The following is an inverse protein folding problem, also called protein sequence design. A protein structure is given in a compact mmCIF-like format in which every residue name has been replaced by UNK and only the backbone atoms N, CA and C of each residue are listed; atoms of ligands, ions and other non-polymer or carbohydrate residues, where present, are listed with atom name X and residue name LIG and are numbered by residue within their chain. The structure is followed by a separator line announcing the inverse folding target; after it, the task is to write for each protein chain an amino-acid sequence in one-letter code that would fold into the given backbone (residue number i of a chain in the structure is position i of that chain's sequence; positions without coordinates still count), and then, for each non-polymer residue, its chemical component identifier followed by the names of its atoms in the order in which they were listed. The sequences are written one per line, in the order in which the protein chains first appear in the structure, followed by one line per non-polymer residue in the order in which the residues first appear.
data_IF_277842021281
#
_entry.id   IF_277842021281
#
_cell.length_a   1.000
_cell.length_b   1.000
_cell.length_c   1.000
_cell.angle_alpha   90.00
_cell.angle_beta   90.00
_cell.angle_gamma   90.00
#
_symmetry.space_group_name_H-M   'P 1'
#
loop_
_entity.id
_entity.type
_entity.pdbx_description
1 polymer ?
#
# COMPACT_ATOMS: atom_id res chain seq x y z
N UNK A 1 0.09 1.15 13.94
CA UNK A 1 -0.05 2.29 13.03
C UNK A 1 0.90 2.20 12.36
N UNK A 2 1.64 2.35 11.31
CA UNK A 2 3.59 2.43 10.53
C UNK A 2 3.33 3.65 9.62
N UNK A 3 2.18 3.38 8.67
CA UNK A 3 2.82 4.57 7.48
C UNK A 3 0.94 5.45 7.33
N UNK A 4 0.92 6.34 6.74
CA UNK A 4 -0.59 6.55 6.51
C UNK A 4 -0.51 8.26 5.15
N UNK A 5 -1.47 8.23 4.29
CA UNK A 5 -1.59 8.57 3.48
C UNK A 5 -2.96 9.44 3.61
N UNK A 6 -2.64 11.39 3.57
CA UNK A 6 -4.00 11.74 2.89
C UNK A 6 -5.12 12.10 1.75
N UNK A 7 -5.42 11.67 1.78
CA UNK A 7 -6.94 12.45 0.48
C UNK A 7 -6.68 13.61 0.61
N UNK A 8 -7.31 14.23 -0.87
CA UNK A 8 -7.44 15.81 -0.82
C UNK A 8 -8.23 16.54 0.29
N UNK A 9 -9.29 15.69 0.89
CA UNK A 9 -10.43 16.01 1.84
C UNK A 9 -10.04 16.10 3.14
N UNK A 10 -8.99 15.78 3.51
CA UNK A 10 -8.36 16.26 4.70
C UNK A 10 -8.39 14.14 5.43
N UNK A 11 -9.23 13.34 4.76
CA UNK A 11 -9.55 12.15 5.29
C UNK A 11 -8.40 11.73 4.89
N UNK A 12 -7.71 10.13 5.66
CA UNK A 12 -6.54 9.59 5.30
C UNK A 12 -6.46 8.40 5.61
N UNK A 13 -5.81 7.24 4.89
CA UNK A 13 -5.83 5.51 5.41
C UNK A 13 -4.89 5.74 6.32
N UNK A 14 -4.35 4.69 7.00
CA UNK A 14 -3.79 3.88 7.70
C UNK A 14 -2.97 2.66 7.92
N UNK A 15 -1.58 1.99 7.70
CA UNK A 15 -1.62 0.58 8.06
C UNK A 15 -1.64 0.55 9.40
N UNK A 16 -1.65 -0.82 10.01
CA UNK A 16 -2.01 -1.39 11.16
C UNK A 16 -1.21 -2.31 10.87
N UNK A 17 0.25 -2.08 11.15
CA UNK A 17 1.39 -3.26 11.23
C UNK A 17 1.28 -4.18 12.14
N UNK A 18 0.80 -5.21 11.99
CA UNK A 18 1.07 -6.01 13.26
C UNK A 18 0.37 -7.45 12.35
N UNK A 19 0.78 -8.88 13.27
CA UNK A 19 0.51 -10.11 12.36
C UNK A 19 2.01 -10.65 12.09
N UNK A 20 2.42 -11.63 11.35
CA UNK A 20 3.65 -11.98 10.72
C UNK A 20 2.91 -12.98 9.26
N UNK A 21 4.12 -13.94 8.63
CA UNK A 21 3.72 -14.30 7.34
C UNK A 21 2.77 -15.06 7.69
N UNK A 22 2.51 -15.97 8.34
CA UNK A 22 1.39 -17.50 8.50
C UNK A 22 0.28 -16.70 9.64
N UNK A 23 0.61 -15.35 10.02
CA UNK A 23 -0.91 -14.64 11.49
C UNK A 23 -1.24 -13.27 10.98
N UNK A 24 -1.65 -13.07 9.77
CA UNK A 24 -2.44 -11.90 8.74
C UNK A 24 -3.29 -11.21 10.11
N UNK A 25 -2.81 -10.44 11.03
CA UNK A 25 -4.47 -9.92 11.69
C UNK A 25 -3.85 -8.12 11.54
N UNK A 26 -2.82 -7.68 10.78
CA UNK A 26 -2.85 -6.19 10.38
C UNK A 26 -3.99 -6.30 9.51
N UNK A 27 -4.27 -4.51 8.88
CA UNK A 27 -5.13 -4.56 8.26
C UNK A 27 -4.70 -2.89 7.42
N UNK A 28 -5.38 -2.33 6.69
CA UNK A 28 -5.29 -0.83 6.29
C UNK A 28 -7.05 -0.25 6.64
N UNK A 29 -6.94 0.89 7.55
CA UNK A 29 -8.33 1.76 7.46
C UNK A 29 -8.15 2.57 7.11
N UNK A 30 -9.49 3.54 6.74
CA UNK A 30 -9.97 4.47 6.12
C UNK A 30 -9.96 5.48 7.86
N UNK A 31 -9.89 6.97 7.82
CA UNK A 31 -10.35 7.50 9.21
C UNK A 31 -10.83 8.69 8.51
N UNK A 32 -12.28 9.55 8.80
CA UNK A 32 -12.69 10.08 8.61
C UNK A 32 -12.12 11.77 8.77
N UNK A 33 -12.31 12.61 7.77
CA UNK A 33 -11.64 13.97 7.63
C UNK A 33 -12.13 14.89 9.37
N UNK A 34 -13.14 14.35 9.66
CA UNK A 34 -13.32 14.76 11.51
C UNK A 34 -12.50 14.08 12.11
N UNK A 35 -11.66 12.73 11.72
CA UNK A 35 -10.84 11.91 12.97
C UNK A 35 -11.60 11.11 13.87
N UNK A 36 -12.91 11.14 14.11
CA UNK A 36 -13.99 10.44 15.08
C UNK A 36 -14.06 8.81 14.40
N UNK A 37 -14.30 8.81 13.17
CA UNK A 37 -14.65 7.11 12.62
C UNK A 37 -13.62 6.91 12.27
N UNK A 38 -13.65 5.60 12.49
CA UNK A 38 -12.35 4.11 11.63
C UNK A 38 -12.98 3.71 11.16
N UNK A 39 -12.65 3.34 9.24
CA UNK A 39 -13.34 2.07 9.03
C UNK A 39 -12.22 0.99 8.64
N UNK A 40 -12.62 0.09 8.76
CA UNK A 40 -11.69 -0.83 7.85
C UNK A 40 -12.04 -1.22 6.28
N UNK A 41 -11.00 -1.37 5.53
CA UNK A 41 -10.81 -1.29 4.38
C UNK A 41 -10.42 -2.69 3.79
N UNK A 42 -9.30 -3.11 4.01
CA UNK A 42 -8.43 -3.95 3.81
C UNK A 42 -8.37 -4.82 5.56
N UNK A 43 -8.37 -6.01 5.12
CA UNK A 43 -8.02 -6.57 6.48
C UNK A 43 -7.92 -8.03 6.05
N UNK A 44 -7.02 -8.62 7.74
CA UNK A 44 -6.23 -9.65 7.60
C UNK A 44 -5.27 -10.20 7.03
N UNK A 45 -4.30 -8.88 6.87
CA UNK A 45 -3.46 -8.13 5.91
C UNK A 45 -1.70 -9.06 7.32
N UNK A 46 -0.69 -9.70 6.16
CA UNK A 46 0.46 -9.99 7.34
C UNK A 46 1.54 -8.83 7.13
N UNK A 47 1.07 -8.03 8.26
CA UNK A 47 2.70 -6.97 8.11
C UNK A 47 2.15 -6.00 7.62
N UNK A 48 1.21 -5.27 6.62
CA UNK A 48 0.78 -3.96 5.62
C UNK A 48 1.56 -3.13 6.33
N UNK A 49 2.17 -2.58 5.63
CA UNK A 49 3.57 -1.55 5.94
C UNK A 49 2.67 0.05 4.87
N UNK A 50 3.60 0.24 4.00
CA UNK A 50 3.20 1.30 2.82
C UNK A 50 1.78 1.62 2.24
N UNK A 51 1.90 2.50 1.81
CA UNK A 51 0.56 2.99 1.38
C UNK A 51 0.43 4.45 0.47
N UNK A 52 0.37 3.84 -0.52
CA UNK A 52 -0.38 5.34 -1.48
C UNK A 52 -1.43 5.04 -2.60
N UNK A 53 -1.94 6.71 -2.32
CA UNK A 53 -3.72 6.84 -3.07
C UNK A 53 -2.57 6.99 -4.63
N UNK A 54 -3.44 6.75 -5.45
CA UNK A 54 -3.62 6.59 -7.21
C UNK A 54 -3.53 8.62 -7.15
N UNK A 55 -3.46 9.40 -8.02
CA UNK A 55 -3.21 10.48 -8.25
C UNK A 55 -4.93 11.03 -8.59
N UNK A 56 -6.01 10.26 -9.22
CA UNK A 56 -7.34 10.78 -8.98
C UNK A 56 -7.75 9.96 -7.45
N UNK A 57 -7.22 9.30 -6.70
CA UNK A 57 -7.66 9.17 -5.64
C UNK A 57 -8.88 7.66 -5.39
N UNK A 58 -8.88 7.22 -6.74
CA UNK A 58 -9.77 6.07 -7.43
C UNK A 58 -9.30 4.87 -7.07
N UNK A 59 -8.21 5.14 -6.43
CA UNK A 59 -7.30 3.27 -6.23
C UNK A 59 -5.63 3.32 -5.24
N UNK A 60 -5.93 2.54 -4.51
CA UNK A 60 -4.83 2.20 -2.97
C UNK A 60 -3.75 1.03 -3.52
N UNK A 61 -2.89 1.75 -3.43
CA UNK A 61 -1.22 0.93 -3.37
C UNK A 61 -1.32 0.72 -1.63
N UNK A 62 -0.74 -0.67 -1.90
CA UNK A 62 -0.69 -1.19 -0.12
C UNK A 62 0.48 -2.47 -0.64
N UNK A 63 1.97 -2.60 0.54
CA UNK A 63 2.65 -3.38 0.18
C UNK A 63 2.20 -4.67 1.59
N UNK A 64 2.41 -5.23 1.30
CA UNK A 64 1.95 -6.31 2.49
C UNK A 64 3.90 -7.29 2.58
N UNK A 65 4.43 -6.27 4.17
CA UNK A 65 5.80 -7.25 3.96
C UNK A 65 6.30 -8.31 4.30
N UNK A 66 5.40 -8.94 4.91
CA UNK A 66 5.77 -10.33 5.65
C UNK A 66 5.52 -11.37 4.73
N UNK A 67 4.35 -10.91 3.65
CA UNK A 67 4.30 -11.75 2.37
C UNK A 67 4.31 -11.64 1.27
N UNK A 68 5.66 -10.57 1.36
CA UNK A 68 6.29 -9.82 -0.25
C UNK A 68 5.24 -9.80 -1.29
N UNK A 69 4.20 -8.81 -0.93
CA UNK A 69 3.21 -8.55 -1.90
C UNK A 69 2.95 -7.15 -1.84
N UNK A 70 2.33 -6.76 -3.29
CA UNK A 70 2.01 -5.23 -3.74
C UNK A 70 0.53 -5.98 -4.03
N UNK A 71 0.24 -4.83 -2.79
CA UNK A 71 -1.38 -4.89 -3.44
C UNK A 71 -1.91 -3.68 -3.92
N UNK A 72 -2.98 -4.41 -5.08
CA UNK A 72 -3.97 -2.91 -5.65
C UNK A 72 -4.88 -3.13 -5.02
N UNK A 73 -5.97 -2.22 -4.51
CA UNK A 73 -7.20 -1.75 -4.69
C UNK A 73 -8.14 -0.52 -5.27
N UNK A 74 -9.33 -0.66 -6.02
CA UNK A 74 -9.94 0.26 -6.27
C UNK A 74 -10.87 0.40 -5.43
N UNK A 75 -11.11 1.71 -5.05
CA UNK A 75 -12.24 2.43 -4.24
C UNK A 75 -13.15 2.82 -4.80
N UNK A 76 -14.32 2.55 -4.11
CA UNK A 76 -15.93 3.14 -4.09
C UNK A 76 -15.51 4.57 -4.35
N UNK A 77 -16.81 4.76 -4.10
CA UNK A 77 -16.83 6.65 -4.25
C UNK A 77 -16.81 6.87 -3.10
N UNK A 78 -17.27 6.16 -1.83
CA UNK A 78 -17.32 6.34 -0.68
C UNK A 78 -16.11 6.49 0.15
N UNK A 79 -14.95 5.98 -0.45
CA UNK A 79 -13.29 5.43 -0.29
C UNK A 79 -13.62 4.65 0.91
N UNK A 80 -14.67 4.32 1.07
CA UNK A 80 -14.52 3.64 2.45
C UNK A 80 -14.35 2.16 2.14
N UNK A 81 -14.87 1.82 0.83
CA UNK A 81 -14.98 0.42 0.25
C UNK A 81 -14.60 -0.20 -1.14
N UNK A 82 -14.41 -1.23 -1.00
CA UNK A 82 -13.72 -1.94 -2.22
C UNK A 82 -15.13 -2.62 -3.07
N UNK A 83 -14.93 -1.92 -4.62
CA UNK A 83 -16.35 -3.11 -5.43
C UNK A 83 -15.84 -4.30 -4.89
N UNK A 84 -17.04 -5.68 -5.48
CA UNK A 84 -16.61 -6.46 -5.96
C UNK A 84 -15.25 -7.23 -6.96
N UNK A 85 -14.54 -7.93 -6.93
CA UNK A 85 -13.19 -8.05 -7.47
C UNK A 85 -12.57 -7.01 -7.90
N UNK A 86 -12.27 -6.02 -6.46
CA UNK A 86 -11.94 -4.77 -6.77
C UNK A 86 -10.44 -5.16 -6.42
N UNK A 87 -9.78 -6.18 -5.75
CA UNK A 87 -8.28 -6.54 -5.24
C UNK A 87 -8.04 -7.21 -6.18
N UNK A 88 -6.25 -7.10 -6.33
CA UNK A 88 -5.46 -7.98 -7.23
C UNK A 88 -3.75 -7.64 -6.03
N UNK A 89 -3.12 -8.48 -6.82
CA UNK A 89 -1.52 -8.58 -6.14
C UNK A 89 -1.03 -8.59 -7.79
N UNK A 90 -1.02 -7.32 -8.30
CA UNK A 90 -0.24 -7.12 -9.78
C UNK A 90 1.44 -7.87 -9.35
N UNK A 91 2.27 -7.94 -8.36
CA UNK A 91 3.62 -8.02 -7.93
C UNK A 91 3.78 -9.27 -6.93
N UNK A 92 4.32 -9.67 -6.86
CA UNK A 92 4.95 -10.48 -5.45
C UNK A 92 6.82 -10.15 -5.45
N UNK A 93 7.17 -9.50 -4.50
CA UNK A 93 8.16 -9.28 -4.23
C UNK A 93 9.17 -10.30 -4.17
N UNK A 94 10.42 -10.57 -4.41
CA UNK A 94 11.35 -11.59 -4.28
C UNK A 94 12.72 -10.87 -3.26
N UNK A 95 13.12 -11.42 -1.96
CA UNK A 95 14.36 -11.58 -1.29
C UNK A 95 13.71 -11.13 0.09
N UNK A 96 14.40 -11.21 1.25
CA UNK A 96 14.39 -11.14 2.69
C UNK A 96 13.48 -10.08 3.21
N UNK A 97 12.79 -9.91 4.51
CA UNK A 97 12.51 -8.94 4.79
C UNK A 97 11.54 -8.14 4.11
N UNK A 98 11.35 -7.72 3.22
CA UNK A 98 9.93 -7.37 1.86
C UNK A 98 10.04 -5.71 1.60
N UNK A 99 8.94 -5.69 1.14
CA UNK A 99 8.72 -4.47 0.76
C UNK A 99 8.21 -3.38 2.21
N UNK A 100 8.66 -2.41 1.79
CA UNK A 100 8.36 -1.32 3.05
C UNK A 100 7.62 -0.22 2.73
N UNK A 101 7.65 1.59 3.26
CA UNK A 101 7.18 2.13 2.39
C UNK A 101 6.98 2.38 1.32
N UNK A 102 6.15 2.84 0.65
CA UNK A 102 5.81 3.73 -0.84
C UNK A 102 5.20 4.81 -1.12
N UNK A 103 5.86 5.39 -2.50
CA UNK A 103 5.17 6.60 -2.82
C UNK A 103 4.85 6.60 -4.15
N UNK A 104 4.13 7.78 -4.85
CA UNK A 104 3.82 7.74 -6.10
C UNK A 104 4.22 8.83 -6.42
N UNK A 105 4.36 9.06 -7.60
CA UNK A 105 4.47 10.49 -8.52
C UNK A 105 3.62 10.87 -9.30
N UNK A 106 3.27 12.11 -9.87
CA UNK A 106 2.24 12.35 -10.48
C UNK A 106 1.58 11.63 -12.07
N UNK A 107 2.55 10.79 -12.40
CA UNK A 107 2.56 10.49 -13.62
C UNK A 107 2.01 8.81 -13.12
N UNK A 108 2.04 8.69 -11.99
CA UNK A 108 1.14 7.54 -11.55
C UNK A 108 2.24 6.33 -11.13
N UNK A 109 3.62 6.71 -11.52
CA UNK A 109 4.14 5.06 -10.54
C UNK A 109 4.58 5.42 -9.50
N UNK A 110 4.50 4.54 -8.83
CA UNK A 110 5.11 3.65 -7.44
C UNK A 110 6.55 3.35 -6.87
N UNK A 111 7.46 4.03 -6.28
CA UNK A 111 8.49 3.61 -5.72
C UNK A 111 8.45 2.97 -4.36
N UNK A 112 8.90 1.71 -4.27
CA UNK A 112 8.00 0.96 -3.58
C UNK A 112 10.14 0.70 -2.91
N UNK A 113 10.09 1.40 -1.32
CA UNK A 113 11.55 0.99 -0.56
C UNK A 113 11.68 -0.64 -0.27
N UNK A 114 12.56 -1.33 -0.15
CA UNK A 114 12.96 -2.71 -0.28
C UNK A 114 13.66 -3.18 1.16
N UNK A 115 13.20 -3.46 2.01
CA UNK A 115 13.69 -3.30 3.68
C UNK A 115 14.61 -4.39 3.96
N UNK A 116 16.00 -3.49 4.16
CA UNK A 116 17.11 -4.46 4.03
C UNK A 116 17.90 -4.78 2.90
N UNK A 117 17.31 -4.26 1.60
CA UNK A 117 17.75 -4.96 0.28
C UNK A 117 18.50 -4.13 -0.18
N UNK A 118 17.95 -3.01 0.41
CA UNK A 118 19.42 -1.95 -0.60
C UNK A 118 18.82 -1.00 -1.78
N UNK A 119 17.64 -1.26 -2.54
CA UNK A 119 17.07 -1.14 -3.26
C UNK A 119 15.83 -0.21 -3.17
N UNK A 120 15.34 0.53 -4.27
CA UNK A 120 13.68 1.07 -4.76
C UNK A 120 13.72 0.14 -5.92
N UNK A 121 12.02 -0.45 -5.64
CA UNK A 121 11.89 -0.68 -7.05
C UNK A 121 10.34 0.20 -7.70
N UNK A 122 10.33 0.65 -9.09
CA UNK A 122 9.66 1.88 -9.91
C UNK A 122 8.84 0.49 -10.61
N UNK A 123 7.23 0.94 -10.19
CA UNK A 123 6.73 -0.13 -10.85
C UNK A 123 5.42 0.88 -11.65
N UNK A 124 4.91 1.08 -12.72
CA UNK A 124 3.56 1.77 -13.45
C UNK A 124 2.58 2.02 -12.82
N UNK A 125 1.91 2.85 -13.32
CA UNK A 125 0.33 2.45 -13.28
C UNK A 125 -0.56 1.38 -13.21
N UNK A 126 0.31 0.61 -13.56
CA UNK A 126 -0.53 -1.11 -13.53
C UNK A 126 0.24 -1.86 -13.00
N UNK A 127 0.95 -1.67 -11.78
CA UNK A 127 2.14 -2.60 -10.96
C UNK A 127 2.75 -3.30 -12.24
N UNK A 128 3.51 -2.64 -12.82
CA UNK A 128 4.50 -3.72 -13.68
C UNK A 128 6.29 -2.80 -13.47
N UNK A 129 7.01 -3.71 -12.94
CA UNK A 129 8.10 -3.40 -12.73
C UNK A 129 8.69 -2.43 -14.06
N UNK A 130 9.12 -1.38 -14.03
CA UNK A 130 10.17 -0.38 -14.81
C UNK A 130 11.41 -0.59 -15.03
N UNK A 131 12.13 -0.29 -13.94
CA UNK A 131 13.43 -0.34 -13.27
C UNK A 131 13.69 -0.84 -12.06
N UNK A 132 14.60 -2.00 -12.00
CA UNK A 132 15.28 -2.26 -10.31
C UNK A 132 16.87 -1.71 -10.25
N UNK A 133 16.81 -0.99 -9.42
CA UNK A 133 17.98 -0.03 -9.50
C UNK A 133 18.61 0.04 -7.92
N UNK A 134 20.08 0.03 -7.58
CA UNK A 134 20.47 0.60 -6.25
C UNK A 134 20.64 2.21 -6.40
N UNK A 135 20.01 2.78 -5.05
CA UNK A 135 20.15 4.15 -5.08
C UNK A 135 22.19 4.48 -5.44
N UNK A 136 21.92 4.93 -5.92
CA UNK A 136 23.58 5.30 -5.97
C UNK A 136 24.52 5.98 -4.88
N UNK A 137 24.96 5.94 -4.13
CA UNK A 137 25.32 6.69 -3.13
C UNK A 137 25.68 8.03 -3.06
#
# INVERSE_FOLDING_TARGET
MDDMVFASDGSFYFSDFKGDSTNPIGGIYYVDKDYKTITPVITRLAIPNGLALTPDEGGLWVTEMARNQLIFANLNKDRKSIPPYGTSIPYRFQGMNGPDSCSIDRDGNLYVAMYEQGRVLVFNDKGIVQKAGNPTP
#
